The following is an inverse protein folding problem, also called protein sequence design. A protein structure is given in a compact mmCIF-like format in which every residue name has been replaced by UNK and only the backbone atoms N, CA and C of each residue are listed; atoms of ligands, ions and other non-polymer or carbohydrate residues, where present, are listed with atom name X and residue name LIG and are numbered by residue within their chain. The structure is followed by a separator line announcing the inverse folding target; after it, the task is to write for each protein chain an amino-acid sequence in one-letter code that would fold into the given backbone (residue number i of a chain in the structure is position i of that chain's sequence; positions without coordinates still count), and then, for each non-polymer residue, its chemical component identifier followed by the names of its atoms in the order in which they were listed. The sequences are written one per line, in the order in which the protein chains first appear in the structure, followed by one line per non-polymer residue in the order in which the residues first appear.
data_IF_643520771620
#
_entry.id   IF_643520771620
#
_cell.length_a   1.000
_cell.length_b   1.000
_cell.length_c   1.000
_cell.angle_alpha   90.00
_cell.angle_beta   90.00
_cell.angle_gamma   90.00
#
_symmetry.space_group_name_H-M   'P 1'
#
loop_
_entity.id
_entity.type
_entity.pdbx_description
1 polymer ?
#
# COMPACT_ATOMS: atom_id res chain seq x y z
N UNK A 1 9.87 34.46 11.82
CA UNK A 1 9.90 33.09 12.87
C UNK A 1 8.87 32.35 13.71
N UNK A 2 8.18 32.76 14.12
CA UNK A 2 7.23 32.55 14.91
C UNK A 2 5.76 31.98 14.65
N UNK A 3 5.68 33.22 13.79
CA UNK A 3 4.55 32.59 12.87
C UNK A 3 4.67 31.89 11.83
N UNK A 4 6.19 31.47 11.32
CA UNK A 4 6.16 30.39 10.71
C UNK A 4 6.15 29.24 10.74
N UNK A 5 6.40 28.98 12.64
CA UNK A 5 6.31 27.65 13.79
C UNK A 5 5.09 27.79 13.84
N UNK A 6 4.40 28.31 14.03
CA UNK A 6 2.53 28.36 14.39
C UNK A 6 2.04 27.55 13.25
N UNK A 7 2.44 27.90 12.12
CA UNK A 7 1.34 27.98 10.84
C UNK A 7 1.88 26.59 10.22
N UNK A 8 3.27 26.04 10.43
CA UNK A 8 4.14 24.79 10.44
C UNK A 8 2.99 23.46 11.13
N UNK A 9 3.24 23.89 12.54
CA UNK A 9 2.37 23.07 13.42
C UNK A 9 1.05 22.94 13.44
N UNK A 10 0.01 24.38 12.65
CA UNK A 10 -1.18 24.00 12.35
C UNK A 10 -1.55 22.72 11.20
N UNK A 11 -0.61 22.96 10.62
CA UNK A 11 -0.30 22.50 8.98
C UNK A 11 -0.24 20.92 9.37
N UNK A 12 0.89 20.55 9.90
CA UNK A 12 1.25 18.94 10.58
C UNK A 12 -0.11 18.44 11.25
N UNK A 13 -0.76 19.09 11.93
CA UNK A 13 -1.81 18.68 12.91
C UNK A 13 -3.01 18.76 11.97
N UNK A 14 -3.45 19.33 10.81
CA UNK A 14 -4.36 19.39 10.10
C UNK A 14 -3.98 17.72 8.97
N UNK A 15 -2.80 17.67 8.17
CA UNK A 15 -2.56 16.45 7.72
C UNK A 15 -2.41 15.44 8.51
N UNK A 16 -2.02 15.34 9.97
CA UNK A 16 -2.09 14.30 10.38
C UNK A 16 -4.08 13.87 11.00
N UNK A 17 -4.69 14.95 10.90
CA UNK A 17 -6.58 14.59 10.86
C UNK A 17 -6.85 14.16 9.56
N UNK A 18 -6.43 14.41 8.53
CA UNK A 18 -6.78 13.91 7.24
C UNK A 18 -6.05 12.53 7.35
N UNK A 19 -5.07 12.80 7.23
CA UNK A 19 -4.76 10.83 7.67
C UNK A 19 -5.13 9.97 8.25
N UNK A 20 -6.22 10.49 9.29
CA UNK A 20 -6.13 9.33 10.66
C UNK A 20 -8.00 9.55 10.14
N UNK A 21 -8.46 10.12 9.21
CA UNK A 21 -10.09 10.13 8.74
C UNK A 21 -9.89 9.42 7.79
N UNK A 22 -8.83 9.71 6.91
CA UNK A 22 -8.69 8.54 5.36
C UNK A 22 -8.58 7.09 5.98
N UNK A 23 -7.67 7.01 6.57
CA UNK A 23 -7.94 5.36 7.10
C UNK A 23 -8.81 4.92 7.61
N UNK A 24 -9.50 5.90 8.46
CA UNK A 24 -10.51 5.50 8.99
C UNK A 24 -11.79 4.75 8.02
N UNK A 25 -11.67 6.36 7.17
CA UNK A 25 -12.93 5.54 5.64
C UNK A 25 -12.79 4.33 4.97
N UNK A 26 -11.07 4.36 4.78
CA UNK A 26 -10.47 3.20 4.54
C UNK A 26 -10.99 1.57 5.20
N UNK A 27 -10.74 1.79 6.55
CA UNK A 27 -11.10 0.36 6.85
C UNK A 27 -12.76 0.33 7.14
N UNK A 28 -13.68 1.46 7.06
CA UNK A 28 -14.70 0.93 6.77
C UNK A 28 -15.33 0.98 5.97
N UNK A 29 -14.74 1.24 4.50
CA UNK A 29 -14.69 0.64 2.99
C UNK A 29 -14.51 -1.05 3.31
N UNK A 30 -13.37 -1.18 3.45
CA UNK A 30 -12.56 -2.32 3.21
C UNK A 30 -13.72 -3.42 3.98
N UNK A 31 -14.39 -3.18 5.62
CA UNK A 31 -15.14 -4.09 6.13
C UNK A 31 -16.30 -3.92 5.14
N UNK A 32 -16.93 -2.83 4.65
CA UNK A 32 -18.33 -2.95 3.77
C UNK A 32 -17.76 -4.01 2.49
N UNK A 33 -16.68 -3.85 1.86
CA UNK A 33 -16.60 -4.93 0.91
C UNK A 33 -15.57 -6.57 1.39
N UNK A 34 -16.27 -6.47 3.00
CA UNK A 34 -15.97 -8.17 3.23
C UNK A 34 -14.02 -8.10 3.20
N UNK A 35 -13.24 -7.61 3.29
CA UNK A 35 -11.45 -7.30 3.38
C UNK A 35 -11.60 -8.22 4.77
N UNK A 36 -10.57 -9.32 4.75
CA UNK A 36 -9.90 -9.53 5.91
C UNK A 36 -9.05 -8.72 6.69
N UNK A 37 -9.78 -8.08 7.99
CA UNK A 37 -8.84 -6.73 8.55
C UNK A 37 -7.58 -7.47 9.20
N UNK A 38 -7.65 -8.73 9.48
CA UNK A 38 -5.87 -9.67 10.33
C UNK A 38 -5.20 -9.43 8.92
N UNK A 39 -5.10 -9.55 7.72
CA UNK A 39 -4.38 -9.84 6.33
C UNK A 39 -4.26 -8.41 6.13
N UNK A 40 -5.18 -7.39 5.94
CA UNK A 40 -4.75 -5.99 5.78
C UNK A 40 -4.20 -4.93 6.25
N UNK A 41 -4.06 -5.67 7.78
CA UNK A 41 -2.88 -4.64 8.86
C UNK A 41 -1.71 -5.53 8.97
N UNK A 42 -1.36 -6.75 8.86
CA UNK A 42 -0.64 -7.08 8.82
C UNK A 42 0.81 -6.78 7.45
N UNK A 43 -0.06 -6.95 6.05
CA UNK A 43 0.38 -5.75 4.81
C UNK A 43 0.67 -4.41 5.49
N UNK A 44 -0.22 -3.98 6.16
CA UNK A 44 0.25 -2.65 6.00
C UNK A 44 1.18 -2.05 6.74
N UNK A 45 1.78 -3.09 8.07
CA UNK A 45 2.43 -3.27 8.78
C UNK A 45 4.13 -3.12 7.95
N UNK A 46 3.50 -4.15 7.46
CA UNK A 46 5.07 -4.62 6.35
C UNK A 46 5.45 -3.51 6.13
N UNK A 47 4.36 -3.29 4.66
CA UNK A 47 4.53 -2.02 3.64
C UNK A 47 5.21 -0.89 4.50
N UNK A 48 4.77 -0.54 5.25
CA UNK A 48 4.57 0.67 5.93
C UNK A 48 6.81 1.03 6.64
N UNK A 49 6.80 -0.39 7.35
CA UNK A 49 8.10 -0.55 7.53
C UNK A 49 8.83 -0.60 6.45
N UNK A 50 8.55 -1.48 5.25
CA UNK A 50 9.67 -1.01 4.34
C UNK A 50 9.77 0.19 3.50
N UNK A 51 8.45 0.97 3.79
CA UNK A 51 8.95 2.37 2.56
C UNK A 51 9.59 3.31 3.75
N UNK A 52 8.95 3.33 5.20
CA UNK A 52 10.43 4.05 6.25
C UNK A 52 11.59 3.59 5.90
N UNK A 53 11.50 2.21 5.97
CA UNK A 53 13.73 2.11 5.57
C UNK A 53 14.09 2.26 4.51
N UNK A 54 12.80 2.34 3.12
CA UNK A 54 13.98 2.44 2.19
C UNK A 54 13.64 4.15 1.76
N UNK A 55 12.63 4.99 2.79
CA UNK A 55 12.74 6.16 2.26
C UNK A 55 14.10 7.16 2.02
N UNK A 56 15.23 7.00 2.12
CA UNK A 56 16.56 7.37 1.47
C UNK A 56 16.71 7.35 0.10
N UNK A 57 16.15 6.07 -0.77
CA UNK A 57 16.25 5.51 -1.74
C UNK A 57 15.01 6.05 -2.69
N UNK A 58 13.73 6.14 -2.12
CA UNK A 58 12.73 6.03 -2.99
C UNK A 58 12.41 7.68 -3.59
N UNK A 59 12.53 8.71 -2.00
CA UNK A 59 12.30 9.94 -1.94
C UNK A 59 10.92 10.77 -1.75
N UNK A 60 10.08 9.38 -1.44
CA UNK A 60 8.55 9.50 -0.95
C UNK A 60 8.78 10.39 -0.33
N UNK A 61 7.53 11.18 -0.26
CA UNK A 61 7.04 12.16 1.56
C UNK A 61 5.81 11.39 2.00
N UNK A 62 5.42 12.25 3.10
CA UNK A 62 4.51 11.84 3.99
C UNK A 62 3.18 11.63 3.65
N UNK A 63 2.67 12.06 2.56
CA UNK A 63 1.77 12.22 1.69
C UNK A 63 1.16 10.89 0.82
N UNK A 64 2.55 10.50 0.03
CA UNK A 64 2.99 9.08 -0.68
C UNK A 64 2.51 7.74 0.55
N UNK A 65 3.22 8.09 1.56
CA UNK A 65 3.34 7.01 2.53
C UNK A 65 1.61 6.87 3.23
N UNK A 66 0.93 8.12 3.16
CA UNK A 66 -0.72 7.88 3.37
C UNK A 66 -1.43 6.80 2.16
N UNK A 67 -1.00 6.92 0.95
CA UNK A 67 -1.45 6.94 0.11
C UNK A 67 -1.04 5.04 -0.18
N UNK A 68 -0.09 4.85 0.30
CA UNK A 68 0.32 3.18 0.10
C UNK A 68 -0.57 2.48 1.41
N UNK A 69 -0.48 3.14 2.32
CA UNK A 69 -1.55 2.79 3.72
C UNK A 69 -3.16 2.84 3.20
N UNK A 70 -3.09 3.88 2.57
CA UNK A 70 -5.00 3.65 2.01
C UNK A 70 -4.79 2.43 0.94
N UNK A 71 -3.89 2.16 -0.08
CA UNK A 71 -4.00 0.69 -0.72
C UNK A 71 -3.84 -0.25 -0.56
N UNK A 72 -2.77 -0.25 0.84
CA UNK A 72 -2.86 -1.50 1.63
C UNK A 72 -4.02 -2.36 2.40
N UNK A 73 -4.69 -1.12 3.05
CA UNK A 73 -5.83 -1.43 3.40
C UNK A 73 -7.26 -1.98 2.02
N UNK A 74 -7.36 -1.51 1.34
CA UNK A 74 -8.43 -1.53 0.15
C UNK A 74 -7.97 -2.64 -1.18
N UNK A 75 -6.85 -3.58 -1.08
CA UNK A 75 -5.94 -4.47 -2.36
C UNK A 75 -6.75 -5.20 -2.47
N UNK A 76 -7.89 -5.60 -1.46
CA UNK A 76 -8.91 -7.14 -1.77
C UNK A 76 -10.13 -7.07 -1.77
N UNK A 77 -10.33 -5.32 -1.83
CA UNK A 77 -12.13 -4.81 -2.24
C UNK A 77 -12.38 -5.31 -2.99
N UNK A 78 -12.00 -5.11 -4.71
CA UNK A 78 -12.06 -5.87 -5.82
C UNK A 78 -12.96 -7.81 -5.69
N UNK A 79 -12.25 -8.34 -4.59
CA UNK A 79 -12.53 -9.89 -4.18
C UNK A 79 -14.33 -9.78 -4.06
N UNK A 80 -14.86 -8.81 -3.84
CA UNK A 80 -16.20 -9.28 -3.14
C UNK A 80 -16.85 -8.85 -4.97
N UNK A 81 -16.51 -8.62 -5.73
CA UNK A 81 -17.28 -8.38 -7.09
C UNK A 81 -16.61 -9.39 -8.25
N UNK A 82 -15.54 -9.87 -7.91
CA UNK A 82 -15.39 -11.05 -8.55
C UNK A 82 -14.04 -11.22 -8.08
N UNK A 83 -13.90 -12.72 -7.77
CA UNK A 83 -12.66 -13.11 -7.14
C UNK A 83 -11.78 -13.75 -8.22
N UNK A 84 -11.83 -13.79 -10.12
CA UNK A 84 -11.05 -14.29 -10.47
C UNK A 84 -10.62 -12.50 -11.42
N UNK A 85 -11.29 -11.40 -11.01
CA UNK A 85 -10.79 -10.08 -12.20
C UNK A 85 -10.66 -9.02 -10.82
N UNK A 86 -10.20 -9.38 -9.64
CA UNK A 86 -9.90 -8.95 -8.44
C UNK A 86 -9.56 -7.34 -8.43
N UNK A 87 -8.19 -7.52 -9.17
CA UNK A 87 -7.94 -6.41 -9.57
C UNK A 87 -8.76 -4.95 -10.33
N UNK A 88 -9.39 -5.46 -11.24
CA UNK A 88 -10.08 -5.26 -12.24
C UNK A 88 -11.46 -4.43 -11.47
N UNK A 89 -11.45 -5.35 -10.55
CA UNK A 89 -12.76 -4.83 -9.23
C UNK A 89 -11.89 -3.70 -8.24
N UNK A 90 -11.18 -3.92 -8.12
CA UNK A 90 -10.73 -3.02 -6.95
C UNK A 90 -10.55 -1.80 -7.57
N UNK A 91 -10.05 -1.52 -8.99
CA UNK A 91 -9.53 -0.31 -9.45
C UNK A 91 -10.96 0.46 -9.48
N UNK A 92 -12.27 -0.12 -10.05
CA UNK A 92 -13.15 0.28 -10.27
C UNK A 92 -13.84 1.04 -9.21
N UNK A 93 -13.66 0.03 -8.45
CA UNK A 93 -14.44 0.91 -7.41
C UNK A 93 -13.68 2.02 -6.60
N UNK A 94 -12.16 1.79 -6.39
CA UNK A 94 -11.36 2.38 -5.81
C UNK A 94 -11.02 3.72 -6.72
N UNK A 95 -11.23 3.96 -8.00
CA UNK A 95 -11.23 5.13 -8.71
C UNK A 95 -12.66 6.50 -8.78
N UNK A 96 -13.85 5.44 -8.30
CA UNK A 96 -14.86 6.95 -8.12
C UNK A 96 -14.98 6.69 -6.55
N UNK A 97 -14.09 6.25 -5.60
CA UNK A 97 -14.40 6.35 -3.99
C UNK A 97 -13.42 7.86 -4.25
N UNK A 98 -14.21 8.65 -3.30
CA UNK A 98 -13.61 10.34 -2.87
C UNK A 98 -13.32 10.00 -0.89
N UNK A 99 -12.37 10.11 -1.45
CA UNK A 99 -11.09 10.17 0.24
C UNK A 99 -11.73 12.06 0.82
N UNK A 100 -12.03 11.96 2.28
CA UNK A 100 -11.94 13.13 2.27
C UNK A 100 -10.76 13.66 3.28
N UNK A 101 -10.28 15.04 2.13
CA UNK A 101 -8.96 15.44 2.31
C UNK A 101 -7.83 14.92 1.69
N UNK A 102 -8.20 14.34 0.52
CA UNK A 102 -7.69 13.54 -0.77
C UNK A 102 -8.05 14.31 -1.76
N UNK A 103 -7.23 14.42 -2.99
CA UNK A 103 -7.67 15.15 -4.37
C UNK A 103 -7.45 13.73 -5.02
N UNK A 104 -8.39 14.55 -6.49
CA UNK A 104 -9.12 13.34 -7.56
C UNK A 104 -7.60 12.09 -8.01
N UNK A 105 -6.51 13.26 -8.40
CA UNK A 105 -5.32 12.93 -8.51
C UNK A 105 -4.47 11.50 -7.37
N UNK A 106 -4.95 12.05 -6.20
CA UNK A 106 -4.31 11.28 -5.12
C UNK A 106 -5.41 9.92 -5.06
N UNK A 107 -6.67 9.93 -5.16
CA UNK A 107 -7.74 8.86 -5.03
C UNK A 107 -7.35 7.69 -6.26
N UNK A 108 -6.85 8.14 -7.23
CA UNK A 108 -6.30 7.74 -8.27
C UNK A 108 -5.36 6.91 -8.15
N UNK A 109 -4.03 7.44 -7.65
CA UNK A 109 -2.90 6.90 -7.09
C UNK A 109 -3.01 5.61 -6.16
N UNK A 110 -3.99 6.05 -5.29
CA UNK A 110 -4.49 4.23 -4.46
C UNK A 110 -5.19 3.68 -5.16
N UNK A 111 -6.19 3.89 -6.13
CA UNK A 111 -6.97 2.62 -7.06
C UNK A 111 -5.64 2.08 -7.79
N UNK A 112 -4.98 2.89 -8.28
CA UNK A 112 -3.67 2.21 -9.12
C UNK A 112 -2.97 1.08 -8.46
N UNK A 113 -2.32 2.06 -7.02
CA UNK A 113 -1.75 1.53 -6.57
C UNK A 113 -2.67 -0.43 -5.99
N UNK A 114 -3.52 -0.14 -5.26
CA UNK A 114 -4.05 -0.91 -4.51
C UNK A 114 -4.78 -2.19 -6.07
N UNK A 115 -4.52 -1.77 -7.16
CA UNK A 115 -4.92 -3.12 -7.98
C UNK A 115 -4.40 -3.47 -8.67
N UNK A 116 -3.07 -3.81 -8.33
CA UNK A 116 -1.67 -4.21 -8.96
C UNK A 116 -1.19 -5.65 -7.86
N UNK A 117 -0.68 -6.68 -8.46
CA UNK A 117 -0.10 -8.02 -7.88
C UNK A 117 1.21 -7.85 -8.48
N UNK A 118 1.74 -9.07 -7.84
CA UNK A 118 3.30 -9.95 -8.21
C UNK A 118 3.19 -9.96 -9.40
N UNK A 119 2.18 -10.74 -10.28
CA UNK A 119 2.57 -10.86 -11.50
C UNK A 119 1.34 -9.93 -12.50
N UNK A 120 0.99 -9.21 -12.14
CA UNK A 120 0.26 -8.54 -13.11
C UNK A 120 0.67 -6.80 -12.91
N UNK A 121 1.83 -6.65 -12.53
CA UNK A 121 2.21 -5.08 -12.85
C UNK A 121 2.38 -4.77 -14.59
N UNK A 122 2.36 -5.78 -14.95
CA UNK A 122 2.72 -5.52 -16.66
C UNK A 122 1.30 -5.33 -17.53
N UNK A 123 0.45 -6.07 -17.17
CA UNK A 123 -1.02 -6.42 -17.91
C UNK A 123 -2.16 -5.13 -17.54
N UNK A 124 -2.06 -4.26 -16.47
CA UNK A 124 -3.21 -3.33 -16.38
C UNK A 124 -2.25 -1.82 -16.55
N UNK A 125 -2.66 -2.13 -18.22
CA UNK A 125 -2.59 -0.89 -19.20
C UNK A 125 -3.11 0.29 -18.63
N UNK A 126 -4.38 0.18 -18.62
CA UNK A 126 -5.44 1.43 -18.38
C UNK A 126 -5.28 1.96 -17.04
N UNK A 127 -5.30 1.42 -15.57
CA UNK A 127 -4.83 2.42 -14.41
C UNK A 127 -3.30 3.10 -14.90
N UNK A 128 -2.55 2.81 -15.47
CA UNK A 128 -1.42 3.56 -15.86
C UNK A 128 -1.03 4.77 -17.02
N UNK A 129 -2.48 4.26 -17.75
CA UNK A 129 -2.49 5.26 -18.88
C UNK A 129 -3.33 6.75 -18.44
N UNK A 130 -3.85 6.74 -17.46
CA UNK A 130 -4.38 7.91 -16.99
C UNK A 130 -3.35 8.56 -16.19
N UNK A 131 -2.32 8.35 -15.53
CA UNK A 131 -1.18 8.91 -14.88
C UNK A 131 -0.51 9.78 -15.72
N UNK A 132 -0.03 11.07 -15.25
CA UNK A 132 1.20 11.39 -15.40
C UNK A 132 2.19 10.49 -15.22
N UNK A 133 3.47 10.95 -16.22
CA UNK A 133 4.93 10.11 -16.03
C UNK A 133 5.26 10.27 -14.96
N UNK A 134 5.46 11.58 -14.27
CA UNK A 134 5.64 11.26 -12.56
C UNK A 134 5.04 10.69 -11.64
N UNK A 135 3.30 10.33 -12.01
CA UNK A 135 3.08 9.79 -10.75
C UNK A 135 3.20 7.95 -11.31
N UNK A 136 3.32 7.83 -12.26
CA UNK A 136 3.56 6.38 -12.88
C UNK A 136 4.95 6.15 -12.24
N UNK A 137 5.51 6.42 -11.72
CA UNK A 137 7.14 6.34 -11.37
C UNK A 137 7.15 6.40 -9.97
N UNK A 138 5.70 7.01 -9.32
CA UNK A 138 5.66 7.02 -7.81
C UNK A 138 4.68 5.94 -7.58
N UNK A 139 3.66 5.75 -8.23
CA UNK A 139 3.03 4.13 -8.46
C UNK A 139 3.56 2.97 -8.37
N UNK A 140 4.71 3.07 -9.18
CA UNK A 140 5.53 1.91 -9.16
C UNK A 140 5.95 1.28 -8.10
N UNK A 141 6.96 2.35 -7.76
CA UNK A 141 7.36 2.35 -5.89
C UNK A 141 6.62 2.06 -5.04
N UNK A 142 5.50 2.07 -5.07
CA UNK A 142 4.14 1.96 -3.89
C UNK A 142 3.60 0.74 -4.31
N UNK A 143 3.73 0.48 -5.31
CA UNK A 143 3.05 -0.91 -6.00
C UNK A 143 4.22 -2.16 -5.00
N UNK A 144 5.75 -2.17 -5.78
CA UNK A 144 6.85 -2.85 -5.93
C UNK A 144 6.78 -2.76 -4.08
N UNK A 145 6.50 -2.23 -3.10
CA UNK A 145 6.16 -2.36 -1.64
C UNK A 145 4.98 -2.65 -1.21
N UNK A 146 3.83 -2.71 -1.90
CA UNK A 146 2.73 -3.35 -1.76
C UNK A 146 3.32 -4.64 -1.76
N UNK A 147 3.57 -5.28 -3.55
CA UNK A 147 3.60 -6.82 -3.65
C UNK A 147 4.48 -7.42 -2.83
N UNK A 148 5.40 -6.85 -1.98
CA UNK A 148 6.71 -7.52 -1.31
C UNK A 148 5.66 -7.88 0.23
N UNK A 149 5.32 -6.46 0.53
CA UNK A 149 4.64 -6.73 1.89
C UNK A 149 3.37 -8.19 1.82
N UNK A 150 2.53 -8.08 0.75
CA UNK A 150 1.37 -8.85 0.24
C UNK A 150 1.83 -10.42 0.43
N UNK A 151 3.64 -10.92 -0.20
CA UNK A 151 4.07 -11.71 -0.50
C UNK A 151 4.42 -12.34 1.32
N UNK A 152 4.72 -11.64 1.76
CA UNK A 152 4.81 -11.58 3.61
C UNK A 152 3.81 -12.38 4.11
N UNK A 153 2.76 -12.16 3.49
CA UNK A 153 1.31 -12.94 4.14
C UNK A 153 0.52 -13.63 3.18
N UNK A 154 1.28 -14.39 2.01
CA UNK A 154 0.18 -14.73 1.36
C UNK A 154 -0.73 -15.34 1.33
N UNK A 155 -0.44 -16.29 2.20
CA UNK A 155 -1.42 -17.49 2.95
C UNK A 155 -2.54 -16.56 3.67
N UNK A 156 -2.13 -15.48 3.87
CA UNK A 156 -3.28 -14.93 4.75
C UNK A 156 -3.62 -15.55 6.29
N UNK A 157 -2.60 -15.48 6.76
CA UNK A 157 -2.68 -16.05 8.47
C UNK A 157 -2.12 -15.66 9.63
N UNK A 158 -1.50 -14.43 8.78
CA UNK A 158 -0.16 -13.31 9.38
C UNK A 158 0.60 -14.38 10.64
N UNK A 159 1.52 -14.94 9.93
CA UNK A 159 2.40 -15.81 10.25
C UNK A 159 3.74 -15.17 11.24
N UNK A 160 3.91 -13.56 10.80
CA UNK A 160 4.86 -12.85 11.40
C UNK A 160 4.37 -12.38 12.47
N UNK A 161 4.76 -12.07 13.49
CA UNK A 161 4.42 -11.13 14.16
C UNK A 161 5.04 -9.64 14.18
N UNK A 162 6.48 -10.08 13.65
CA UNK A 162 7.18 -8.61 13.34
C UNK A 162 8.21 -9.25 11.98
N UNK A 163 8.70 -8.18 11.38
CA UNK A 163 9.86 -8.01 10.69
C UNK A 163 10.65 -7.16 10.99
N UNK A 164 12.60 -7.77 10.71
CA UNK A 164 13.46 -6.67 10.69
C UNK A 164 14.28 -6.60 9.24
N UNK A 165 13.95 -4.87 9.31
CA UNK A 165 14.99 -4.73 7.98
C UNK A 165 15.99 -4.56 8.03
N UNK A 166 17.18 -5.10 6.77
CA UNK A 166 18.46 -4.61 6.91
C UNK A 166 18.61 -3.80 5.53
N UNK A 167 19.11 -2.63 5.39
CA UNK A 167 19.44 -2.12 3.69
C UNK A 167 21.18 -2.37 3.70
N UNK A 168 21.46 -3.01 2.90
CA UNK A 168 22.95 -3.85 2.66
C UNK A 168 22.91 -3.38 1.19
N UNK A 169 23.81 -2.09 1.00
CA UNK A 169 24.41 -1.47 -0.69
C UNK A 169 22.87 -1.38 -1.33
N UNK A 170 22.87 -2.37 -1.94
CA UNK A 170 21.26 -2.41 -2.78
C UNK A 170 20.65 -3.83 -2.42
N UNK A 171 20.51 -3.80 -1.47
CA UNK A 171 20.17 -4.83 -1.00
C UNK A 171 19.01 -4.43 0.17
N UNK A 172 17.87 -5.08 -0.15
CA UNK A 172 16.55 -5.14 1.22
C UNK A 172 16.70 -6.76 2.02
N UNK A 173 17.59 -6.92 2.96
CA UNK A 173 17.01 -8.12 3.37
C UNK A 173 15.97 -7.80 4.41
N UNK A 174 15.25 -8.55 4.31
CA UNK A 174 13.71 -8.93 5.19
C UNK A 174 14.34 -10.16 6.04
N UNK A 175 14.36 -9.80 7.31
CA UNK A 175 14.30 -10.70 8.43
C UNK A 175 12.95 -11.10 9.39
N UNK A 176 12.26 -12.54 8.87
CA UNK A 176 10.84 -12.53 9.63
C UNK A 176 11.15 -13.86 10.71
N UNK A 177 10.58 -14.15 11.51
CA UNK A 177 10.75 -15.12 12.22
C UNK A 177 9.16 -15.62 12.58
N UNK A 178 9.83 -16.95 12.76
CA UNK A 178 8.32 -18.13 12.80
C UNK A 178 8.61 -19.41 12.95
N UNK A 179 7.54 -20.40 13.86
CA UNK A 179 8.01 -21.93 14.09
C UNK A 179 6.68 -22.34 12.76
N UNK A 180 6.12 -21.47 12.33
CA UNK A 180 5.31 -21.63 10.89
C UNK A 180 5.30 -22.16 9.90
N UNK A 181 4.59 -23.06 9.06
CA UNK A 181 4.62 -23.14 7.62
C UNK A 181 5.06 -22.61 6.43
N UNK A 182 5.92 -21.65 6.02
CA UNK A 182 6.23 -20.46 5.58
C UNK A 182 6.21 -20.53 3.84
N UNK A 183 6.67 -21.77 3.35
CA UNK A 183 6.36 -21.81 1.89
C UNK A 183 5.85 -21.05 1.04
N UNK A 184 4.73 -20.77 0.96
CA UNK A 184 3.75 -20.03 0.33
C UNK A 184 4.46 -18.80 0.14
N UNK A 185 4.80 -18.07 1.61
CA UNK A 185 5.63 -16.50 1.71
C UNK A 185 7.20 -16.73 0.86
N UNK A 186 7.88 -17.67 1.14
CA UNK A 186 8.80 -17.92 0.61
C UNK A 186 8.55 -17.69 -0.86
N UNK A 187 7.78 -18.65 -1.69
CA UNK A 187 7.67 -18.99 -3.35
C UNK A 187 7.50 -17.68 -3.67
N UNK A 188 5.95 -16.89 -3.39
CA UNK A 188 5.52 -15.99 -3.57
C UNK A 188 6.65 -14.30 -3.21
N UNK A 189 7.34 -14.23 -2.46
CA UNK A 189 8.67 -13.66 -1.91
C UNK A 189 9.88 -13.67 -3.28
N UNK A 190 10.05 -14.82 -3.40
CA UNK A 190 10.89 -15.13 -4.49
C UNK A 190 10.62 -14.39 -6.09
N UNK A 191 9.31 -14.59 -6.40
CA UNK A 191 8.53 -13.99 -7.28
C UNK A 191 8.36 -12.34 -7.62
N UNK A 192 8.27 -11.74 -6.20
CA UNK A 192 8.44 -10.54 -6.32
C UNK A 192 9.87 -10.04 -5.94
N UNK A 193 10.91 -11.04 -6.59
CA UNK A 193 12.61 -10.43 -6.10
C UNK A 193 13.31 -10.63 -8.01
N UNK A 194 12.07 -11.46 -8.73
CA UNK A 194 13.24 -11.68 -9.89
C UNK A 194 12.83 -10.58 -11.15
#
# INVERSE_FOLDING_TARGET
LMVQLLLKSEKNSYEEHVAKNAASCARALAKHYGCDSKHYEAVCKYALAIFDKLKKLHGLNARRRLILELACILHESGSFINTHHKLLGTYDILKNTEFYGLTAEESLLIATTASTDEMHMIDITEPFENLSHKNSLVVTKLCTILCVANALDKSQNCKFDNISLKLKENELIVYAETDKNVHLEKWAFGECTT
#
